data_IF_281922207197
#
_entry.id   IF_281922207197
#
_cell.length_a   1.000
_cell.length_b   1.000
_cell.length_c   1.000
_cell.angle_alpha   90.00
_cell.angle_beta   90.00
_cell.angle_gamma   90.00
#
_symmetry.space_group_name_H-M   'P 1'
#
loop_
_entity.id
_entity.type
_entity.pdbx_description
1 polymer ?
#
# COMPACT_ATOMS: atom_id res chain seq x y z
N UNK A 1 19.83 2.40 -4.09
CA UNK A 1 20.24 4.27 -4.28
C UNK A 1 18.73 3.93 -5.42
N UNK A 2 18.32 3.67 -6.63
CA UNK A 2 17.47 3.88 -7.67
C UNK A 2 16.41 3.80 -6.69
N UNK A 3 15.94 3.07 -6.06
CA UNK A 3 14.65 3.08 -5.39
C UNK A 3 14.45 4.26 -4.37
N UNK A 4 15.32 5.07 -3.97
CA UNK A 4 15.13 6.47 -2.83
C UNK A 4 15.08 7.37 -3.78
N UNK A 5 15.89 7.08 -4.95
CA UNK A 5 15.68 8.04 -6.02
C UNK A 5 14.39 8.06 -6.88
N UNK A 6 13.41 7.06 -6.82
CA UNK A 6 12.37 6.70 -7.25
C UNK A 6 11.34 7.01 -6.46
N UNK A 7 10.97 6.87 -5.44
CA UNK A 7 10.70 7.21 -4.13
C UNK A 7 10.42 9.03 -3.96
N UNK A 8 11.29 9.81 -3.69
CA UNK A 8 11.60 11.32 -3.97
C UNK A 8 11.20 11.86 -5.18
N UNK A 9 11.41 11.13 -6.62
CA UNK A 9 10.35 11.40 -7.70
C UNK A 9 9.15 11.52 -7.70
N UNK A 10 8.25 10.07 -7.48
CA UNK A 10 7.00 9.87 -7.63
C UNK A 10 6.53 10.92 -6.30
N UNK A 11 7.19 11.02 -5.31
CA UNK A 11 6.18 12.08 -4.18
C UNK A 11 6.15 13.02 -4.39
N UNK A 12 7.30 13.72 -5.36
CA UNK A 12 7.24 14.96 -5.55
C UNK A 12 6.34 15.33 -7.12
N UNK A 13 6.24 14.41 -7.79
CA UNK A 13 5.52 14.57 -8.88
C UNK A 13 4.30 14.17 -8.67
N UNK A 14 3.83 13.35 -7.74
CA UNK A 14 2.77 13.13 -7.41
C UNK A 14 1.57 14.23 -7.09
N UNK A 15 0.05 14.04 -7.57
CA UNK A 15 -0.66 15.16 -7.26
C UNK A 15 -1.68 15.13 -6.24
N UNK A 16 -1.38 15.15 -4.75
CA UNK A 16 -1.92 15.29 -3.91
C UNK A 16 -3.45 15.72 -3.76
N UNK A 17 -4.37 14.70 -3.17
CA UNK A 17 -5.80 15.00 -3.42
C UNK A 17 -6.53 15.79 -2.48
N UNK A 18 -5.75 16.09 -1.56
CA UNK A 18 -5.99 17.44 -0.62
C UNK A 18 -4.81 17.84 0.31
N UNK A 19 -5.07 19.08 0.48
CA UNK A 19 -4.50 19.24 1.69
C UNK A 19 -3.55 18.62 3.09
N UNK A 20 -4.14 17.88 3.43
CA UNK A 20 -4.06 16.71 4.29
C UNK A 20 -2.69 16.04 3.67
N UNK A 21 -3.23 15.53 2.50
CA UNK A 21 -2.35 14.19 1.81
C UNK A 21 -1.17 15.05 1.23
N UNK A 22 -1.31 16.11 0.47
CA UNK A 22 0.34 17.24 0.91
C UNK A 22 1.04 17.15 1.51
N UNK A 23 0.81 18.01 2.67
CA UNK A 23 1.46 17.84 3.94
C UNK A 23 2.19 16.75 4.50
N UNK A 24 1.80 15.42 4.22
CA UNK A 24 2.15 14.09 4.07
C UNK A 24 3.13 13.57 3.52
N UNK A 25 3.19 13.84 1.93
CA UNK A 25 3.98 14.16 0.55
C UNK A 25 5.08 14.77 1.35
N UNK A 26 4.54 16.33 1.45
CA UNK A 26 5.93 16.95 2.09
C UNK A 26 6.64 16.08 3.40
N UNK A 27 5.95 15.60 4.34
CA UNK A 27 6.69 14.82 5.43
C UNK A 27 7.48 13.78 5.20
N UNK A 28 7.38 12.92 3.94
CA UNK A 28 8.04 12.02 3.32
C UNK A 28 9.03 12.26 2.88
N UNK A 29 9.17 13.67 1.92
CA UNK A 29 10.21 13.77 1.48
C UNK A 29 11.49 14.60 2.12
N UNK A 30 11.15 15.65 3.67
CA UNK A 30 11.72 15.80 4.49
C UNK A 30 12.58 14.25 4.93
N UNK A 31 11.86 13.08 5.23
CA UNK A 31 11.72 12.11 5.90
C UNK A 31 13.47 11.91 5.21
N UNK A 32 13.46 11.66 3.55
CA UNK A 32 14.15 11.00 2.89
C UNK A 32 15.54 11.86 3.15
N UNK A 33 15.27 13.45 2.97
CA UNK A 33 15.92 14.21 3.05
C UNK A 33 17.10 14.05 4.37
N UNK A 34 16.41 13.74 5.42
CA UNK A 34 16.94 14.04 6.62
C UNK A 34 17.66 12.51 6.77
N UNK A 35 17.57 11.50 6.51
CA UNK A 35 17.63 10.08 6.48
C UNK A 35 17.91 9.39 5.36
N UNK A 36 19.76 9.33 4.77
CA UNK A 36 19.66 8.18 4.11
C UNK A 36 19.15 6.42 3.99
N UNK A 37 18.80 5.94 5.10
CA UNK A 37 18.42 4.88 5.67
C UNK A 37 16.72 5.05 5.53
N UNK A 38 16.30 5.71 4.86
CA UNK A 38 14.89 6.07 5.18
C UNK A 38 13.80 5.18 4.12
N UNK A 39 14.10 4.52 3.66
CA UNK A 39 13.53 3.69 2.77
C UNK A 39 13.98 1.95 3.53
N UNK A 40 14.37 1.91 4.52
CA UNK A 40 15.23 0.81 5.04
C UNK A 40 14.53 0.57 6.52
N UNK A 41 14.28 -0.63 7.30
CA UNK A 41 13.83 -1.05 8.33
C UNK A 41 14.91 -0.84 9.49
N UNK A 42 15.97 -0.56 8.84
CA UNK A 42 17.40 -0.64 10.46
C UNK A 42 16.56 1.21 10.76
N UNK A 43 16.15 1.63 9.92
CA UNK A 43 15.75 3.58 10.05
C UNK A 43 14.63 3.52 11.39
N UNK A 44 15.40 3.56 12.40
CA UNK A 44 14.25 3.82 13.82
C UNK A 44 13.13 4.92 13.80
N UNK A 45 13.49 5.94 12.92
CA UNK A 45 13.15 6.88 13.39
C UNK A 45 11.59 7.05 12.13
N UNK A 46 11.97 6.09 11.50
CA UNK A 46 10.69 5.62 10.13
C UNK A 46 11.06 5.41 8.95
N UNK A 47 10.83 4.74 8.24
CA UNK A 47 11.11 3.55 6.54
C UNK A 47 9.92 3.80 5.80
N UNK A 48 9.57 4.38 4.53
CA UNK A 48 9.30 4.16 3.79
C UNK A 48 8.60 2.57 3.53
N UNK A 49 7.25 2.63 2.89
CA UNK A 49 6.46 1.10 3.04
C UNK A 49 5.81 1.47 1.63
N UNK A 50 5.75 0.28 0.95
CA UNK A 50 4.75 -0.03 0.07
C UNK A 50 3.30 -0.61 -0.01
N UNK A 51 2.20 -0.43 -0.17
CA UNK A 51 1.03 -1.28 -0.52
C UNK A 51 0.31 -0.97 -1.70
N UNK A 52 -0.61 -2.00 -1.88
CA UNK A 52 -1.92 -2.36 -2.85
C UNK A 52 -2.52 -2.63 -2.49
N UNK A 53 -3.98 -1.40 -2.46
CA UNK A 53 -5.63 -2.30 -2.44
C UNK A 53 -5.81 -2.75 -3.93
N UNK A 54 -5.99 -4.43 -3.23
CA UNK A 54 -6.33 -5.35 -4.39
C UNK A 54 -8.12 -4.85 -5.22
N UNK A 55 -8.25 -4.51 -5.90
CA UNK A 55 -9.34 -4.25 -6.22
C UNK A 55 -10.12 -5.39 -7.30
N UNK A 56 -11.70 -5.21 -7.07
CA UNK A 56 -12.34 -5.95 -8.53
C UNK A 56 -13.56 -5.02 -8.48
N UNK A 57 -13.39 -3.69 -9.43
CA UNK A 57 -14.40 -2.94 -10.00
C UNK A 57 -15.78 -3.49 -10.30
N UNK A 58 -15.60 -4.88 -11.12
CA UNK A 58 -16.42 -5.64 -11.97
C UNK A 58 -17.37 -6.26 -11.33
N UNK A 59 -17.02 -6.59 -9.58
CA UNK A 59 -17.32 -7.44 -8.82
C UNK A 59 -17.96 -6.24 -7.73
N UNK A 60 -17.65 -5.23 -7.62
CA UNK A 60 -17.77 -4.13 -6.55
C UNK A 60 -17.35 -4.80 -4.94
N UNK A 61 -15.44 -5.09 -5.10
CA UNK A 61 -14.86 -5.64 -3.82
C UNK A 61 -14.20 -5.45 -3.95
N UNK A 62 -13.27 -5.29 -2.93
CA UNK A 62 -11.98 -5.58 -2.10
C UNK A 62 -11.35 -6.36 -1.75
N UNK A 63 -10.23 -6.70 -1.81
CA UNK A 63 -9.26 -8.14 -1.27
C UNK A 63 -8.67 -7.59 -0.22
N UNK A 64 -8.33 -8.28 1.17
CA UNK A 64 -8.12 -7.83 2.63
C UNK A 64 -7.24 -9.00 2.81
N UNK A 65 -6.54 -8.75 3.81
CA UNK A 65 -5.69 -9.96 4.32
C UNK A 65 -5.96 -9.79 5.89
N UNK A 66 -5.80 -10.75 6.71
CA UNK A 66 -5.91 -11.09 8.35
C UNK A 66 -4.67 -10.57 8.59
N UNK A 67 -4.21 -9.42 8.99
CA UNK A 67 -2.61 -9.81 9.90
C UNK A 67 -2.25 -10.62 10.61
N UNK A 68 -1.59 -11.55 10.32
CA UNK A 68 -0.95 -12.76 11.90
C UNK A 68 -0.92 -12.11 13.14
N UNK A 69 -0.42 -10.68 12.88
CA UNK A 69 0.39 -10.26 14.15
C UNK A 69 -0.24 -9.13 14.35
N UNK A 70 -1.10 -8.11 13.82
CA UNK A 70 -1.94 -6.94 13.78
C UNK A 70 -3.35 -7.25 14.35
N UNK A 71 -4.00 -8.70 13.75
CA UNK A 71 -5.26 -9.50 13.59
C UNK A 71 -6.24 -7.79 13.28
N UNK A 72 -5.44 -7.98 11.91
CA UNK A 72 -6.65 -6.67 11.64
C UNK A 72 -6.39 -7.18 10.07
N UNK A 73 -7.91 -6.61 9.50
CA UNK A 73 -8.19 -6.47 7.93
C UNK A 73 -7.27 -5.61 7.45
N UNK A 74 -6.48 -5.30 6.52
CA UNK A 74 -5.62 -4.20 5.60
C UNK A 74 -5.28 -5.09 4.70
N UNK A 75 -5.01 -3.83 3.62
CA UNK A 75 -4.56 -3.96 2.33
C UNK A 75 -2.83 -5.36 2.30
N UNK A 76 -2.96 -4.74 1.01
CA UNK A 76 -1.10 -5.88 1.09
C UNK A 76 -0.33 -4.87 0.95
N UNK A 77 0.90 -5.15 1.59
CA UNK A 77 2.04 -4.20 1.43
C UNK A 77 3.08 -4.52 2.90
N UNK A 78 4.28 -4.05 2.44
CA UNK A 78 5.39 -4.17 3.29
C UNK A 78 6.70 -3.49 3.23
N UNK A 79 7.53 -3.80 3.76
CA UNK A 79 8.48 -3.11 3.75
C UNK A 79 9.63 -3.19 2.31
N UNK A 80 9.68 -2.04 1.68
CA UNK A 80 10.66 -2.14 0.76
C UNK A 80 12.03 -2.81 0.38
N UNK A 81 12.38 -3.56 -1.17
CA UNK A 81 13.02 -4.40 -0.42
C UNK A 81 14.59 -4.44 -1.56
N UNK A 82 15.84 -4.26 -1.39
CA UNK A 82 16.76 -3.74 -2.41
C UNK A 82 16.95 -3.73 -3.62
N UNK A 83 15.89 -4.97 -4.34
CA UNK A 83 15.66 -5.66 -5.16
C UNK A 83 14.59 -4.67 -6.03
N UNK A 84 13.99 -4.42 -5.29
CA UNK A 84 12.73 -3.38 -6.23
C UNK A 84 13.14 -2.30 -6.60
N UNK A 85 12.83 -2.25 -7.71
CA UNK A 85 13.40 -1.08 -8.80
C UNK A 85 12.48 0.32 -8.48
N UNK A 86 11.18 0.10 -8.01
CA UNK A 86 10.72 1.88 -7.54
C UNK A 86 9.27 1.28 -6.86
N UNK A 87 8.66 2.07 -6.00
CA UNK A 87 7.42 2.25 -5.64
C UNK A 87 6.74 1.46 -5.87
N UNK A 88 6.36 0.77 -7.05
CA UNK A 88 4.83 0.45 -7.56
C UNK A 88 6.03 -0.78 -7.58
N UNK A 89 6.79 -0.78 -7.87
CA UNK A 89 7.53 -2.57 -8.27
C UNK A 89 7.55 -3.26 -6.89
N UNK A 90 7.41 -2.89 -5.74
CA UNK A 90 7.42 -2.97 -4.27
C UNK A 90 6.02 -3.20 -4.22
N UNK A 91 5.20 -2.49 -4.01
CA UNK A 91 3.85 -2.92 -3.78
C UNK A 91 3.23 -3.79 -4.66
N UNK A 92 3.29 -4.03 -6.20
CA UNK A 92 2.90 -5.07 -6.60
C UNK A 92 3.05 -6.31 -6.30
N UNK A 93 5.06 -6.54 -6.15
CA UNK A 93 5.51 -8.00 -5.53
C UNK A 93 4.77 -7.67 -4.22
N UNK A 94 4.11 -6.77 -3.20
CA UNK A 94 3.67 -7.16 -2.01
C UNK A 94 1.87 -7.70 -2.50
N UNK A 95 1.64 -7.03 -3.20
CA UNK A 95 0.16 -7.38 -3.60
C UNK A 95 0.21 -8.67 -4.07
N UNK A 96 1.53 -9.61 -5.01
CA UNK A 96 1.13 -10.72 -5.19
C UNK A 96 1.63 -12.09 -4.32
N UNK A 97 2.32 -11.28 -3.41
CA UNK A 97 2.86 -12.26 -2.30
C UNK A 97 1.70 -12.92 -0.97
N UNK A 98 0.82 -11.56 -1.15
CA UNK A 98 0.03 -11.72 0.31
C UNK A 98 -1.13 -12.36 -0.46
N UNK A 99 -1.57 -11.60 -1.62
CA UNK A 99 -2.78 -12.33 -2.06
C UNK A 99 -3.21 -13.76 -2.85
N UNK A 100 -1.73 -14.08 -3.25
CA UNK A 100 -1.85 -15.37 -3.78
C UNK A 100 -1.90 -15.37 -5.15
N UNK A 101 -2.50 -14.19 -5.49
CA UNK A 101 -2.54 -14.05 -7.20
C UNK A 101 -1.47 -13.78 -7.99
N UNK A 102 -0.77 -14.46 -8.43
CA UNK A 102 0.63 -14.47 -9.11
C UNK A 102 0.43 -13.68 -10.03
N UNK A 103 -0.55 -13.71 -10.98
CA UNK A 103 -0.68 -12.99 -12.49
C UNK A 103 -1.47 -12.12 -12.81
N UNK A 104 -1.51 -11.38 -13.47
CA UNK A 104 -2.84 -10.54 -13.86
C UNK A 104 -3.03 -9.30 -13.21
N UNK A 105 -2.85 -9.21 -11.90
CA UNK A 105 -2.32 -7.83 -11.13
C UNK A 105 -1.83 -6.88 -11.94
N UNK A 106 -2.79 -5.50 -12.29
CA UNK A 106 -2.15 -4.55 -12.66
C UNK A 106 -2.62 -3.19 -11.36
N UNK A 107 -1.38 -2.51 -11.62
CA UNK A 107 -1.54 -1.33 -11.01
C UNK A 107 -2.44 0.00 -11.62
N UNK A 108 -3.17 0.46 -10.90
CA UNK A 108 -4.38 1.85 -11.61
C UNK A 108 -2.91 2.46 -12.16
N UNK A 109 -2.91 3.29 -13.40
CA UNK A 109 -2.08 4.20 -13.84
C UNK A 109 -2.35 5.63 -12.68
N UNK A 110 -1.35 6.48 -13.22
CA UNK A 110 -1.37 7.33 -12.42
C UNK A 110 -0.47 7.24 -11.00
N UNK A 111 -0.06 6.74 -10.56
CA UNK A 111 1.17 6.26 -9.51
C UNK A 111 -0.27 6.14 -8.12
N UNK A 112 0.75 6.40 -7.05
CA UNK A 112 -0.01 6.62 -5.76
C UNK A 112 -1.52 6.74 -5.56
N UNK A 113 -2.85 6.15 -4.93
CA UNK A 113 -3.35 7.00 -4.56
C UNK A 113 -3.77 7.52 -2.98
N UNK A 114 -3.17 7.11 -2.35
CA UNK A 114 -2.90 8.00 -1.01
C UNK A 114 -1.56 7.48 -0.26
N UNK A 115 -1.67 8.60 0.62
CA UNK A 115 -0.78 8.35 1.60
C UNK A 115 -1.18 8.18 3.50
N UNK A 116 -0.15 7.18 3.56
CA UNK A 116 -1.15 6.85 4.86
C UNK A 116 0.41 6.46 6.11
N UNK A 117 0.67 7.79 7.04
CA UNK A 117 1.87 7.49 8.24
C UNK A 117 1.35 6.97 9.47
N UNK A 118 1.44 5.31 10.13
CA UNK A 118 1.53 4.99 11.01
C UNK A 118 2.43 4.75 12.14
N UNK A 119 2.38 4.58 12.85
CA UNK A 119 3.30 3.53 14.41
C UNK A 119 3.03 2.44 14.42
N UNK A 120 3.87 1.37 13.83
CA UNK A 120 4.22 -0.18 14.29
C UNK A 120 5.20 0.13 15.43
N UNK A 121 5.16 -1.32 15.87
CA UNK A 121 6.35 -2.31 16.88
C UNK A 121 7.77 -1.70 16.67
N UNK A 122 7.84 -1.83 15.06
CA UNK A 122 9.63 -1.14 14.85
C UNK A 122 9.79 0.07 14.45
N UNK A 123 8.95 0.72 14.04
CA UNK A 123 8.96 2.42 13.80
C UNK A 123 7.70 2.87 13.17
N UNK A 124 7.51 4.29 12.80
CA UNK A 124 7.01 4.82 11.63
C UNK A 124 7.17 4.02 10.48
N UNK A 125 6.01 4.24 9.66
CA UNK A 125 5.56 3.71 8.46
C UNK A 125 5.05 4.53 8.00
N UNK A 126 6.13 4.92 6.72
CA UNK A 126 5.71 6.13 5.78
C UNK A 126 5.29 5.09 4.59
N UNK A 127 3.26 4.78 4.45
CA UNK A 127 2.84 4.04 3.27
C UNK A 127 2.90 4.50 2.29
N UNK A 128 3.16 4.26 0.84
CA UNK A 128 2.78 4.61 -0.19
C UNK A 128 1.94 3.42 -1.12
N UNK A 129 0.47 4.50 -1.02
CA UNK A 129 -0.46 3.36 -1.05
C UNK A 129 -0.94 3.43 -2.48
N UNK A 130 -0.57 2.25 -3.29
CA UNK A 130 -1.29 1.95 -4.88
C UNK A 130 -2.54 1.21 -4.70
N UNK A 131 -3.45 0.82 -5.94
CA UNK A 131 -4.20 0.31 -5.94
C UNK A 131 -3.86 -0.72 -7.28
N UNK A 132 -4.44 -2.02 -6.66
CA UNK A 132 -3.87 -2.79 -8.24
C UNK A 132 -5.25 -3.73 -8.58
N UNK A 133 -5.57 -3.42 -9.96
CA UNK A 133 -7.07 -4.23 -10.40
C UNK A 133 -6.29 -5.91 -10.38
N UNK A 134 -7.62 -6.62 -9.84
CA UNK A 134 -7.22 -7.90 -10.34
C UNK A 134 -7.97 -8.58 -11.68
N UNK A 135 -7.59 -9.46 -11.98
CA UNK A 135 -8.81 -10.18 -13.28
C UNK A 135 -9.70 -10.74 -12.49
N UNK A 136 -10.58 -10.77 -13.27
CA UNK A 136 -12.21 -11.25 -12.91
C UNK A 136 -11.97 -12.64 -12.75
N UNK A 137 -11.31 -14.06 -12.91
CA UNK A 137 -11.16 -14.99 -12.19
C UNK A 137 -9.96 -15.07 -11.27
N UNK A 138 -9.70 -13.96 -10.65
CA UNK A 138 -8.56 -14.35 -9.47
C UNK A 138 -9.51 -15.35 -8.26
N UNK A 139 -8.32 -15.85 -7.94
CA UNK A 139 -8.17 -16.95 -7.09
C UNK A 139 -7.41 -16.58 -5.38
N UNK A 140 -7.90 -15.60 -4.21
CA UNK A 140 -6.59 -15.63 -3.35
C UNK A 140 -6.16 -16.61 -3.19
N UNK A 141 -5.22 -16.26 -2.19
CA UNK A 141 -4.40 -17.58 -1.21
C UNK A 141 -3.67 -17.17 -0.43
N UNK A 142 -3.67 -17.76 1.16
CA UNK A 142 -3.23 -17.18 2.56
C UNK A 142 -1.72 -17.18 1.95
N UNK A 143 -0.95 -16.03 2.68
CA UNK A 143 0.43 -16.37 2.96
C UNK A 143 0.98 -16.59 4.24
N UNK A 144 2.00 -16.99 4.35
CA UNK A 144 2.81 -17.02 5.94
C UNK A 144 2.49 -16.01 6.81
N UNK A 145 2.16 -14.66 6.33
CA UNK A 145 2.11 -14.08 6.85
C UNK A 145 0.87 -13.46 7.31
N UNK A 146 -0.17 -14.24 7.02
CA UNK A 146 -1.67 -13.64 6.96
C UNK A 146 -2.76 -15.32 8.12
N UNK A 147 -3.31 -15.27 8.68
CA UNK A 147 -4.44 -15.75 8.94
C UNK A 147 -5.52 -15.74 8.33
N UNK A 148 -5.95 -14.93 7.42
CA UNK A 148 -6.75 -15.36 6.10
C UNK A 148 -6.85 -14.18 4.86
N UNK A 149 -7.41 -14.49 4.10
CA UNK A 149 -7.44 -13.93 3.21
C UNK A 149 -9.29 -13.43 2.31
N UNK A 150 -9.41 -12.79 2.28
CA UNK A 150 -11.19 -12.50 1.84
C UNK A 150 -11.40 -11.53 0.79
N UNK A 151 -12.50 -11.60 0.15
CA UNK A 151 -13.34 -10.40 -0.90
C UNK A 151 -14.39 -10.13 0.16
N UNK A 152 -14.19 -8.61 0.55
CA UNK A 152 -15.22 -7.71 0.92
C UNK A 152 -16.30 -6.76 -0.37
N UNK A 153 -17.45 -6.42 -0.19
CA UNK A 153 -18.06 -6.00 -0.72
C UNK A 153 -17.73 -4.69 0.24
N UNK A 154 -17.81 -3.34 -0.88
CA UNK A 154 -17.15 -1.81 -0.40
C UNK A 154 -17.93 -1.64 1.02
N UNK A 155 -19.31 -1.96 0.94
CA UNK A 155 -20.03 -1.88 2.19
C UNK A 155 -19.77 -2.31 3.42
N UNK A 156 -19.05 -3.40 2.78
CA UNK A 156 -18.23 -4.10 4.38
C UNK A 156 -17.30 -3.67 4.81
N UNK A 157 -16.38 -3.19 4.54
CA UNK A 157 -15.24 -2.53 4.64
C UNK A 157 -15.21 -1.91 5.86
N UNK A 158 -16.15 -1.09 6.45
CA UNK A 158 -16.14 -0.29 7.45
C UNK A 158 -16.32 -1.19 8.81
N UNK A 159 -17.23 -2.37 8.44
CA UNK A 159 -17.53 -3.00 9.51
C UNK A 159 -16.35 -4.27 10.35
N UNK A 160 -15.11 -3.74 9.14
CA UNK A 160 -14.15 -5.07 9.32
C UNK A 160 -12.92 -4.75 9.76
N UNK A 161 -12.31 -3.54 8.85
CA UNK A 161 -11.25 -2.64 8.92
C UNK A 161 -11.15 -1.29 9.51
N UNK A 162 -9.90 -0.40 9.96
CA UNK A 162 -10.07 0.27 10.30
C UNK A 162 -10.34 1.79 9.78
N UNK A 163 -10.13 2.65 9.31
CA UNK A 163 -10.41 4.06 9.09
C UNK A 163 -9.82 4.76 8.24
N UNK A 164 -8.42 4.15 7.94
CA UNK A 164 -7.35 4.11 7.09
C UNK A 164 -7.60 3.12 6.02
N UNK A 165 -8.22 2.01 6.06
CA UNK A 165 -8.70 0.85 4.99
C UNK A 165 -9.39 1.85 4.48
N UNK A 166 -10.99 2.14 5.06
CA UNK A 166 -11.88 2.47 4.55
C UNK A 166 -11.40 4.03 3.39
N UNK A 167 -10.99 5.09 4.24
CA UNK A 167 -10.46 5.96 3.11
C UNK A 167 -9.32 5.63 1.68
N UNK A 168 -8.49 4.30 2.06
CA UNK A 168 -8.09 3.67 0.95
C UNK A 168 -9.05 3.52 -0.40
N UNK A 169 -10.54 2.91 0.64
CA UNK A 169 -10.98 1.82 -0.53
C UNK A 169 -12.01 3.12 -1.54
N UNK A 170 -12.41 4.06 -0.99
CA UNK A 170 -13.26 5.15 -0.69
C UNK A 170 -12.33 6.40 -1.86
N UNK A 171 -11.37 6.72 -1.68
CA UNK A 171 -9.84 7.11 -2.37
C UNK A 171 -9.87 6.78 -4.02
N UNK A 172 -10.04 5.07 -3.76
CA UNK A 172 -9.62 4.57 -4.98
C UNK A 172 -10.52 4.12 -5.95
N UNK A 173 -12.26 4.19 -5.01
CA UNK A 173 -12.98 4.16 -5.63
C UNK A 173 -13.27 5.20 -6.77
N UNK A 174 -12.91 6.74 -6.04
CA UNK A 174 -13.24 8.23 -7.11
C UNK A 174 -12.18 7.86 -8.37
N UNK A 175 -11.34 6.97 -7.95
CA UNK A 175 -10.24 7.00 -9.67
C UNK A 175 -10.58 5.88 -10.63
N UNK A 176 -11.58 5.28 -10.21
CA UNK A 176 -12.40 4.25 -10.79
C UNK A 176 -13.38 4.93 -11.97
#
# INVERSE_FOLDING_TARGET
>A
MRLREDAARVLKEWPAPSQEQDRLRLTYLDHLAAHQDGMWKPCKDGHLTASALVIDPAGGRVLLTLHRKLKMWLQMGGHCEPEDASLADAALREAREESGIAQGLTLLPGGPVRLDRHHTPCAWHLDVQYAALAPADAVPAISDESLDVRWFAYDEVPGVADASVVRLVERTRALL
#
